data_IF_521699577694
#
_entry.id   IF_521699577694
#
_cell.length_a   1.000
_cell.length_b   1.000
_cell.length_c   1.000
_cell.angle_alpha   90.00
_cell.angle_beta   90.00
_cell.angle_gamma   90.00
#
_symmetry.space_group_name_H-M   'P 1'
#
loop_
_entity.id
_entity.type
_entity.pdbx_description
1 polymer ?
#
# COMPACT_ATOMS: atom_id res chain seq x y z
N UNK A 1 -10.40 13.07 6.78
CA UNK A 1 -10.03 12.06 7.77
C UNK A 1 -9.53 12.59 9.01
N UNK A 2 -9.31 11.76 9.79
CA UNK A 2 -9.06 11.76 11.29
C UNK A 2 -7.72 11.99 11.28
N UNK A 3 -6.99 12.71 12.24
CA UNK A 3 -5.29 12.80 12.02
C UNK A 3 -5.00 11.83 13.35
N UNK A 4 -3.42 11.40 13.54
CA UNK A 4 -3.13 10.90 14.58
C UNK A 4 -3.17 10.97 16.19
N UNK A 5 -3.56 12.54 16.30
CA UNK A 5 -3.74 13.14 17.52
C UNK A 5 -5.29 13.02 17.98
N UNK A 6 -6.16 12.38 17.08
CA UNK A 6 -7.49 12.79 17.37
C UNK A 6 -7.81 13.71 17.36
N UNK A 7 -7.42 14.95 17.47
CA UNK A 7 -8.08 16.32 17.51
C UNK A 7 -8.63 16.40 16.34
N UNK A 8 -9.49 18.11 16.49
CA UNK A 8 -10.37 18.66 14.62
C UNK A 8 -8.61 18.82 13.90
N UNK A 9 -8.96 18.66 12.53
CA UNK A 9 -8.15 19.00 11.90
C UNK A 9 -7.93 20.57 11.34
N UNK A 10 -9.16 20.84 11.45
CA UNK A 10 -9.77 22.10 10.27
C UNK A 10 -8.45 23.29 11.10
N UNK A 11 -7.71 23.29 11.94
CA UNK A 11 -6.85 24.56 11.97
C UNK A 11 -5.42 24.21 11.27
N UNK A 12 -5.07 22.68 10.72
CA UNK A 12 -3.69 22.85 9.75
C UNK A 12 -4.38 22.12 8.33
N UNK A 13 -5.29 22.39 8.10
CA UNK A 13 -5.24 21.78 6.80
C UNK A 13 -4.81 22.18 5.61
N UNK A 14 -4.03 21.17 4.87
CA UNK A 14 -3.37 21.46 3.64
C UNK A 14 -4.17 20.63 2.43
N UNK A 15 -3.97 21.44 1.47
CA UNK A 15 -4.74 20.47 0.02
C UNK A 15 -4.22 19.24 -0.37
N UNK A 16 -4.66 18.39 -1.21
CA UNK A 16 -4.89 17.04 -1.02
C UNK A 16 -3.55 16.91 -2.68
N UNK A 17 -3.31 17.57 -3.19
CA UNK A 17 -2.57 18.11 -4.34
C UNK A 17 -1.83 19.21 -3.83
N UNK A 18 -0.40 18.73 -4.08
CA UNK A 18 0.39 18.06 -4.44
C UNK A 18 0.79 17.13 -3.46
N UNK A 19 0.67 17.32 -2.43
CA UNK A 19 0.92 16.63 -0.99
C UNK A 19 1.26 14.86 -0.95
N UNK A 20 -0.27 14.94 -0.97
CA UNK A 20 -0.75 13.08 -0.66
C UNK A 20 -1.13 12.42 -1.76
N UNK A 21 -1.31 13.00 -3.14
CA UNK A 21 -1.19 12.21 -4.19
C UNK A 21 -0.15 11.97 -4.13
N UNK A 22 1.32 12.84 -4.19
CA UNK A 22 2.51 12.34 -3.85
C UNK A 22 2.82 11.38 -3.17
N UNK A 23 2.58 11.13 -1.52
CA UNK A 23 2.59 9.95 -1.03
C UNK A 23 1.64 8.56 -1.19
N UNK A 24 1.00 8.80 -1.99
CA UNK A 24 0.21 7.98 -2.63
C UNK A 24 0.90 7.51 -3.77
N UNK A 25 1.30 8.11 -4.31
CA UNK A 25 2.22 7.31 -5.66
C UNK A 25 3.06 6.56 -5.01
N UNK A 26 3.86 6.73 -3.91
CA UNK A 26 5.40 6.33 -3.01
C UNK A 26 4.94 5.33 -2.46
N UNK A 27 3.50 5.36 -1.90
CA UNK A 27 3.00 3.95 -1.39
C UNK A 27 2.45 3.07 -2.75
N UNK A 28 2.18 3.07 -3.44
CA UNK A 28 1.97 2.20 -4.77
C UNK A 28 2.95 1.53 -5.53
N UNK A 29 4.30 2.37 -5.43
CA UNK A 29 5.36 1.86 -6.14
C UNK A 29 6.18 1.15 -4.89
N UNK A 30 5.75 1.50 -3.38
CA UNK A 30 6.21 -0.08 -2.45
C UNK A 30 5.24 -0.97 -3.07
N UNK A 31 3.74 -1.22 -2.90
CA UNK A 31 3.24 -2.13 -2.96
C UNK A 31 3.76 -3.12 -3.96
N UNK A 32 3.68 -2.19 -5.39
CA UNK A 32 4.06 -2.48 -6.79
C UNK A 32 5.49 -3.60 -6.49
N UNK A 33 6.78 -3.02 -6.12
CA UNK A 33 7.53 -3.79 -5.50
C UNK A 33 7.57 -5.24 -4.93
N UNK A 34 6.69 -5.10 -3.80
CA UNK A 34 6.28 -6.41 -3.16
C UNK A 34 5.93 -7.24 -3.81
N UNK A 35 4.88 -6.94 -4.82
CA UNK A 35 4.05 -7.60 -5.29
C UNK A 35 4.62 -8.06 -6.72
N UNK A 36 5.73 -7.21 -7.24
CA UNK A 36 6.75 -8.09 -8.03
C UNK A 36 7.68 -9.07 -7.69
N UNK A 37 8.46 -8.88 -6.48
CA UNK A 37 9.03 -9.70 -5.47
C UNK A 37 8.53 -11.24 -5.38
N UNK A 38 7.16 -11.34 -4.80
CA UNK A 38 6.29 -12.43 -4.73
C UNK A 38 6.41 -12.99 -6.05
N UNK A 39 5.99 -12.22 -7.15
CA UNK A 39 4.87 -13.23 -8.35
C UNK A 39 6.49 -13.69 -9.12
N UNK A 40 7.64 -13.09 -9.14
CA UNK A 40 8.94 -13.48 -10.22
C UNK A 40 9.57 -14.48 -8.76
N UNK A 41 9.95 -14.07 -7.42
CA UNK A 41 10.87 -14.81 -6.75
C UNK A 41 10.54 -16.26 -6.53
N UNK A 42 8.96 -16.15 -5.86
CA UNK A 42 8.50 -17.20 -4.94
C UNK A 42 6.89 -16.79 -4.81
N UNK A 43 6.65 -17.75 -6.65
CA UNK A 43 4.92 -17.05 -6.51
C UNK A 43 4.44 -18.02 -6.15
N UNK A 44 4.36 -19.02 -5.48
CA UNK A 44 3.86 -19.54 -4.64
C UNK A 44 3.76 -20.11 -2.85
N UNK A 45 4.42 -18.89 -2.71
CA UNK A 45 4.92 -18.45 -0.94
C UNK A 45 3.83 -18.26 0.15
N UNK A 46 2.43 -17.69 -1.01
CA UNK A 46 1.47 -17.79 0.04
C UNK A 46 0.23 -18.69 -0.53
N UNK A 47 0.65 -19.69 -1.23
CA UNK A 47 -0.45 -20.60 -1.92
C UNK A 47 -0.44 -22.34 -1.20
N UNK A 48 -1.50 -22.53 -1.19
CA UNK A 48 -1.30 -23.88 -0.80
C UNK A 48 -0.46 -24.97 -1.46
N UNK A 49 -0.12 -26.13 -1.07
CA UNK A 49 0.35 -27.10 -2.25
C UNK A 49 -0.33 -28.03 -2.60
N UNK A 50 -1.66 -28.53 -1.75
CA UNK A 50 -2.77 -29.26 -2.52
C UNK A 50 -3.49 -29.33 -3.86
N UNK A 51 -3.43 -27.61 -3.85
CA UNK A 51 -4.05 -27.23 -5.26
C UNK A 51 -3.68 -27.73 -6.32
N UNK A 52 -2.36 -28.07 -5.97
CA UNK A 52 -2.06 -29.00 -7.54
C UNK A 52 -1.73 -30.49 -7.20
N UNK A 53 -3.01 -31.22 -6.61
CA UNK A 53 -3.14 -32.14 -6.87
C UNK A 53 -4.35 -32.31 -7.14
N UNK A 54 -4.71 -33.25 -8.39
CA UNK A 54 -5.91 -33.48 -9.35
C UNK A 54 -7.13 -34.15 -8.64
#
# INVERSE_FOLDING_TARGET
SNNPMGIKSNIDKIPFHPYFMLKDLVGFFVMMMILVILTLQNPYMLGDPDNFIP
#
